data_IF_832094085000
#
_entry.id   IF_832094085000
#
_cell.length_a   1.000
_cell.length_b   1.000
_cell.length_c   1.000
_cell.angle_alpha   90.00
_cell.angle_beta   90.00
_cell.angle_gamma   90.00
#
_symmetry.space_group_name_H-M   'P 1'
#
loop_
_entity.id
_entity.type
_entity.pdbx_description
1 polymer ?
#
# COMPACT_ATOMS: atom_id res chain seq x y z
N UNK A 1 -20.62 7.77 7.05
CA UNK A 1 -19.52 7.70 7.66
C UNK A 1 -19.33 9.28 7.78
N UNK A 2 -18.75 8.84 9.27
CA UNK A 2 -18.11 10.08 9.81
C UNK A 2 -16.32 10.08 9.31
N UNK A 3 -16.49 11.65 8.48
CA UNK A 3 -15.21 11.47 7.78
C UNK A 3 -13.97 11.21 8.31
N UNK A 4 -14.19 11.64 9.96
CA UNK A 4 -12.42 11.20 11.11
C UNK A 4 -12.02 9.68 10.42
N UNK A 5 -13.36 9.01 10.60
CA UNK A 5 -12.96 7.25 10.33
C UNK A 5 -12.87 6.66 9.49
N UNK A 6 -13.57 7.23 8.37
CA UNK A 6 -12.91 7.05 6.98
C UNK A 6 -11.38 7.67 6.38
N UNK A 7 -11.40 8.47 7.08
CA UNK A 7 -9.39 8.98 6.75
C UNK A 7 -8.20 8.34 7.44
N UNK A 8 -9.22 7.62 8.74
CA UNK A 8 -8.71 6.53 9.09
C UNK A 8 -8.51 5.45 8.51
N UNK A 9 -9.58 4.79 8.28
CA UNK A 9 -9.50 3.22 7.25
C UNK A 9 -8.69 3.88 6.29
N UNK A 10 -8.85 5.40 5.65
CA UNK A 10 -8.18 5.24 4.27
C UNK A 10 -6.97 4.90 4.69
N UNK A 11 -6.02 5.85 5.54
CA UNK A 11 -4.68 5.75 5.88
C UNK A 11 -4.18 4.81 6.32
N UNK A 12 -5.11 3.42 6.47
CA UNK A 12 -4.12 2.22 6.85
C UNK A 12 -4.50 1.23 5.74
N UNK A 13 -5.98 1.70 4.80
CA UNK A 13 -5.53 0.57 3.50
C UNK A 13 -4.63 1.20 1.97
N UNK A 14 -4.69 2.52 2.21
CA UNK A 14 -4.00 3.36 1.00
C UNK A 14 -2.38 3.50 1.79
N UNK A 15 -1.88 3.53 2.72
CA UNK A 15 -1.26 4.27 3.22
C UNK A 15 -0.22 5.28 2.23
N UNK A 16 -0.95 6.50 2.12
CA UNK A 16 -0.91 8.05 2.11
C UNK A 16 0.75 8.27 2.22
N UNK A 17 1.60 9.46 1.32
CA UNK A 17 2.88 10.46 1.91
C UNK A 17 2.90 10.79 3.54
N UNK A 18 1.16 11.10 3.56
CA UNK A 18 1.17 12.24 4.69
C UNK A 18 -0.07 11.32 5.37
N UNK A 19 0.95 10.54 6.36
CA UNK A 19 -0.02 10.33 7.06
C UNK A 19 0.23 10.83 8.55
N UNK A 20 -0.71 9.82 9.86
CA UNK A 20 -0.99 10.95 11.08
C UNK A 20 0.45 10.68 11.60
N UNK A 21 1.14 11.64 12.75
CA UNK A 21 2.44 11.38 13.52
C UNK A 21 1.87 10.91 14.82
N UNK A 22 0.39 10.76 15.34
CA UNK A 22 0.47 10.09 16.56
C UNK A 22 -0.09 8.83 16.25
N UNK A 23 -0.45 7.49 17.23
CA UNK A 23 -0.82 6.67 17.17
C UNK A 23 -2.70 7.22 17.25
N UNK A 24 -3.61 5.84 16.40
CA UNK A 24 -4.88 6.45 16.05
C UNK A 24 -6.04 5.81 17.17
N UNK A 25 -6.04 7.25 18.27
CA UNK A 25 -6.94 6.78 19.08
C UNK A 25 -8.05 6.05 19.27
N UNK A 26 -9.15 5.72 18.04
CA UNK A 26 -10.21 5.32 17.50
C UNK A 26 -9.66 3.69 16.50
N UNK A 27 -8.20 3.25 16.52
CA UNK A 27 -7.83 2.07 15.57
C UNK A 27 -8.61 0.96 15.90
N UNK A 28 -9.54 0.21 17.40
CA UNK A 28 -10.51 -0.71 17.38
C UNK A 28 -11.95 -0.11 16.50
N UNK A 29 -12.50 0.86 15.96
CA UNK A 29 -13.54 1.57 15.26
C UNK A 29 -13.05 1.38 13.57
N UNK A 30 -11.57 1.22 13.02
CA UNK A 30 -10.72 1.61 12.39
C UNK A 30 -11.13 0.09 11.86
N UNK A 31 -10.44 -0.92 12.96
CA UNK A 31 -10.48 -2.15 12.44
C UNK A 31 -11.75 -2.69 12.56
N UNK A 32 -12.70 -2.54 13.11
CA UNK A 32 -14.36 -2.53 12.95
C UNK A 32 -14.78 -2.14 11.58
N UNK A 33 -14.46 -1.42 10.93
CA UNK A 33 -14.72 -1.27 9.94
C UNK A 33 -14.22 -1.56 8.55
N UNK A 34 -12.73 -1.94 8.52
CA UNK A 34 -11.91 -3.04 7.89
C UNK A 34 -12.34 -4.17 7.14
N UNK A 35 -12.78 -4.84 8.92
CA UNK A 35 -13.18 -5.76 8.58
C UNK A 35 -14.33 -5.70 7.87
N UNK A 36 -15.83 -5.13 8.02
CA UNK A 36 -16.98 -4.92 7.35
C UNK A 36 -16.94 -4.32 5.99
N UNK A 37 -15.45 -4.09 5.26
CA UNK A 37 -15.76 -3.69 4.14
C UNK A 37 -14.69 -5.35 3.80
N UNK A 38 -14.39 -5.98 3.88
CA UNK A 38 -13.33 -7.00 3.58
C UNK A 38 -14.33 -8.25 3.74
N UNK A 39 -15.47 -8.13 4.30
CA UNK A 39 -16.56 -8.83 4.52
C UNK A 39 -17.83 -8.81 3.60
N UNK A 40 -18.31 -7.39 3.22
CA UNK A 40 -18.84 -6.69 2.15
C UNK A 40 -17.89 -7.11 0.61
N UNK A 41 -17.02 -7.06 0.57
CA UNK A 41 -16.06 -7.11 -0.55
C UNK A 41 -16.12 -8.80 -0.96
N UNK A 42 -16.16 -9.46 0.27
CA UNK A 42 -16.14 -11.53 0.06
C UNK A 42 -17.16 -11.51 -0.59
N UNK A 43 -18.64 -11.06 0.37
CA UNK A 43 -19.59 -11.34 0.05
C UNK A 43 -20.32 -10.99 -1.35
N UNK A 44 -19.56 -9.87 -1.80
CA UNK A 44 -19.94 -9.58 -3.44
C UNK A 44 -18.81 -10.01 -4.58
N UNK A 45 -18.00 -10.54 -4.03
CA UNK A 45 -16.93 -11.56 -4.47
C UNK A 45 -18.09 -12.64 -5.53
N UNK A 46 -18.51 -13.36 -3.96
CA UNK A 46 -19.60 -14.77 -4.58
C UNK A 46 -20.37 -14.13 -5.06
N UNK A 47 -21.39 -13.23 -4.56
CA UNK A 47 -22.63 -12.82 -6.20
C UNK A 47 -22.30 -12.90 -7.31
N UNK A 48 -20.90 -12.39 -7.42
CA UNK A 48 -20.04 -11.71 -8.90
C UNK A 48 -20.05 -12.86 -9.49
N UNK A 49 -19.43 -13.74 -8.68
CA UNK A 49 -18.68 -15.65 -9.39
C UNK A 49 -19.91 -16.53 -9.73
N UNK A 50 -20.93 -15.84 -8.86
CA UNK A 50 -22.27 -16.79 -9.70
C UNK A 50 -22.02 -18.57 -9.67
N UNK A 51 -21.74 -19.08 -8.54
CA UNK A 51 -21.68 -20.49 -8.37
C UNK A 51 -19.83 -20.83 -8.66
N UNK A 52 -19.09 -20.52 -9.04
CA UNK A 52 -17.88 -20.30 -9.00
C UNK A 52 -17.50 -20.17 -7.49
N UNK A 53 -16.20 -20.76 -7.02
CA UNK A 53 -15.81 -21.30 -5.89
C UNK A 53 -16.93 -20.50 -4.62
N UNK A 54 -18.27 -21.07 -4.43
CA UNK A 54 -19.02 -20.62 -3.56
C UNK A 54 -18.76 -20.81 -2.17
N UNK A 55 -18.54 -22.59 -2.59
CA UNK A 55 -18.23 -23.33 -0.86
C UNK A 55 -16.44 -22.41 -0.15
N UNK A 56 -15.76 -21.90 -1.31
CA UNK A 56 -14.37 -21.80 -0.68
C UNK A 56 -14.60 -20.25 0.07
N UNK A 57 -15.92 -19.22 -0.77
CA UNK A 57 -15.87 -17.87 -0.38
C UNK A 57 -17.04 -17.81 1.05
N UNK A 58 -17.94 -18.93 0.75
CA UNK A 58 -18.93 -18.99 1.81
C UNK A 58 -18.30 -19.76 3.43
N UNK A 59 -17.11 -20.63 3.35
CA UNK A 59 -16.33 -21.01 4.18
C UNK A 59 -15.70 -19.31 4.77
N UNK A 60 -14.89 -18.86 3.93
CA UNK A 60 -14.43 -17.57 4.06
C UNK A 60 -15.14 -16.36 4.81
N UNK A 61 -16.72 -16.71 4.28
CA UNK A 61 -17.33 -15.23 5.30
C UNK A 61 -18.07 -15.97 6.24
N UNK A 62 -18.12 -17.28 6.80
CA UNK A 62 -18.02 -18.24 8.41
C UNK A 62 -16.77 -17.50 8.69
N UNK A 63 -15.89 -17.45 8.90
CA UNK A 63 -14.38 -17.00 9.59
C UNK A 63 -14.40 -16.13 9.19
N UNK A 64 -14.52 -15.37 8.75
CA UNK A 64 -14.56 -13.44 9.02
C UNK A 64 -15.88 -12.70 9.75
N UNK A 65 -16.93 -13.81 9.77
CA UNK A 65 -18.01 -14.14 11.04
C UNK A 65 -17.44 -14.05 12.27
N UNK A 66 -16.95 -15.38 12.56
CA UNK A 66 -15.80 -15.59 13.83
C UNK A 66 -14.30 -14.73 13.99
N UNK A 67 -14.46 -13.93 13.01
CA UNK A 67 -13.39 -12.87 13.10
C UNK A 67 -14.01 -11.63 13.88
N UNK A 68 -14.97 -11.34 13.59
CA UNK A 68 -16.33 -9.70 13.82
C UNK A 68 -16.65 -10.60 15.09
N UNK A 69 -17.12 -11.59 15.57
CA UNK A 69 -17.26 -11.79 16.91
C UNK A 69 -16.61 -11.75 17.84
N UNK A 70 -15.21 -12.41 17.59
CA UNK A 70 -14.02 -12.35 18.87
C UNK A 70 -13.19 -10.77 18.85
N UNK A 71 -13.80 -10.18 17.72
CA UNK A 71 -13.05 -8.28 18.07
C UNK A 71 -13.97 -7.68 18.02
N UNK A 72 -15.53 -8.04 18.54
CA UNK A 72 -16.42 -6.85 19.01
C UNK A 72 -15.82 -6.13 19.92
N UNK A 73 -15.39 -6.32 20.95
CA UNK A 73 -14.87 -5.98 22.24
C UNK A 73 -13.37 -5.46 22.29
N UNK A 74 -12.65 -4.11 22.98
CA UNK A 74 -11.68 -3.72 22.87
C UNK A 74 -10.41 -4.79 22.88
N UNK A 75 -10.99 -5.70 23.81
CA UNK A 75 -10.15 -7.20 24.04
C UNK A 75 -10.88 -8.54 23.46
N UNK A 76 -9.70 -9.30 23.77
CA UNK A 76 -10.77 -10.85 23.74
C UNK A 76 -11.64 -11.08 25.09
N UNK A 77 -11.93 -12.10 24.48
CA UNK A 77 -13.21 -12.55 26.15
C UNK A 77 -12.36 -14.21 25.56
N UNK A 78 -12.14 -14.64 26.91
CA UNK A 78 -11.93 -16.07 26.80
C UNK A 78 -13.03 -16.96 26.17
N UNK A 79 -14.58 -16.39 27.28
CA UNK A 79 -15.80 -17.20 26.73
C UNK A 79 -15.78 -17.07 25.58
N UNK A 80 -15.87 -16.21 24.86
CA UNK A 80 -15.98 -15.58 23.26
C UNK A 80 -14.93 -16.46 22.63
N UNK A 81 -13.92 -16.75 23.06
CA UNK A 81 -12.62 -17.58 22.25
C UNK A 81 -13.19 -19.10 22.11
N UNK A 82 -13.64 -19.50 23.68
CA UNK A 82 -13.83 -20.94 23.79
C UNK A 82 -14.87 -21.30 22.85
N UNK A 83 -16.27 -20.56 22.83
CA UNK A 83 -16.96 -20.92 22.08
C UNK A 83 -17.12 -20.82 20.74
N UNK A 84 -15.79 -19.38 20.05
CA UNK A 84 -15.49 -20.15 19.04
C UNK A 84 -14.90 -21.35 18.22
N UNK A 85 -14.20 -21.69 19.38
CA UNK A 85 -12.92 -23.21 19.44
C UNK A 85 -14.40 -24.17 19.29
N UNK A 86 -15.48 -24.21 19.91
CA UNK A 86 -15.82 -25.29 19.80
C UNK A 86 -17.18 -25.28 18.43
N UNK A 87 -17.54 -23.52 17.65
CA UNK A 87 -18.17 -23.21 16.99
C UNK A 87 -17.37 -23.39 15.11
N UNK A 88 -15.91 -24.08 15.20
CA UNK A 88 -15.43 -23.93 14.03
C UNK A 88 -15.06 -24.80 13.68
N UNK A 89 -15.68 -25.29 12.30
CA UNK A 89 -15.95 -26.24 11.67
C UNK A 89 -14.59 -26.33 10.65
N UNK A 90 -14.94 -27.73 10.46
CA UNK A 90 -14.08 -28.20 8.83
C UNK A 90 -13.68 -27.66 7.74
N UNK A 91 -12.49 -26.48 7.14
CA UNK A 91 -12.45 -25.73 6.12
C UNK A 91 -12.59 -24.35 6.57
N UNK A 92 -12.96 -23.58 7.79
CA UNK A 92 -12.90 -22.79 8.59
C UNK A 92 -11.66 -22.31 9.18
N UNK A 93 -11.80 -21.04 9.11
CA UNK A 93 -10.32 -20.70 9.98
C UNK A 93 -10.74 -19.66 11.30
N UNK A 94 -10.08 -19.75 12.46
CA UNK A 94 -10.16 -18.73 13.19
C UNK A 94 -9.43 -17.68 12.94
N UNK A 95 -9.32 -16.19 12.79
CA UNK A 95 -8.17 -15.14 12.81
C UNK A 95 -8.01 -14.53 14.16
N UNK A 96 -7.24 -14.34 14.97
CA UNK A 96 -7.22 -14.12 16.21
C UNK A 96 -5.96 -13.19 16.52
N UNK A 97 -6.30 -11.41 16.72
CA UNK A 97 -4.87 -11.06 17.22
C UNK A 97 -4.46 -10.99 18.88
N UNK A 98 -3.58 -11.40 18.68
CA UNK A 98 -3.01 -10.97 20.74
C UNK A 98 -2.44 -9.81 20.27
N UNK A 99 -3.09 -8.67 20.59
CA UNK A 99 -2.69 -7.23 20.48
C UNK A 99 -1.44 -7.24 21.26
N UNK A 100 -1.29 -7.26 22.66
CA UNK A 100 -0.44 -6.89 23.36
C UNK A 100 0.90 -8.14 22.96
N UNK A 101 0.94 -9.02 22.15
CA UNK A 101 2.15 -9.82 21.57
C UNK A 101 2.55 -9.44 20.46
N UNK A 102 2.02 -8.61 19.74
CA UNK A 102 2.40 -8.23 18.15
C UNK A 102 2.46 -9.64 17.67
N UNK A 103 0.98 -10.62 17.71
CA UNK A 103 1.15 -11.69 17.03
C UNK A 103 -0.28 -12.22 16.31
N UNK A 104 -0.64 -12.57 15.60
CA UNK A 104 -1.49 -13.15 15.04
C UNK A 104 -1.42 -14.64 14.89
N UNK A 105 -3.11 -15.05 15.18
CA UNK A 105 -2.80 -16.32 15.41
C UNK A 105 -4.20 -17.14 14.37
N UNK A 106 -3.74 -18.42 13.49
CA UNK A 106 -5.02 -18.97 12.60
C UNK A 106 -5.26 -20.66 13.45
N UNK A 107 -6.44 -20.78 13.42
CA UNK A 107 -6.69 -22.06 13.82
C UNK A 107 -8.02 -22.58 13.28
N UNK A 108 -7.74 -23.83 12.48
CA UNK A 108 -8.18 -24.78 11.65
C UNK A 108 -7.97 -25.80 11.89
N UNK A 109 -9.10 -26.69 11.04
CA UNK A 109 -8.81 -27.71 10.92
C UNK A 109 -7.72 -28.31 9.68
N UNK A 110 -6.95 -29.18 10.31
CA UNK A 110 -6.09 -29.72 9.36
C UNK A 110 -6.41 -29.99 8.33
N UNK A 111 -6.14 -30.34 6.79
CA UNK A 111 -6.17 -30.97 5.92
C UNK A 111 -5.14 -32.40 5.23
N UNK A 112 -5.60 -32.80 4.16
CA UNK A 112 -4.35 -34.15 3.87
C UNK A 112 -3.69 -34.59 4.82
N UNK A 113 -2.56 -34.51 4.64
CA UNK A 113 -1.59 -34.87 5.74
C UNK A 113 -1.74 -34.67 7.59
N UNK A 114 -2.45 -33.69 7.28
CA UNK A 114 -3.03 -33.42 8.53
C UNK A 114 -4.38 -33.60 9.25
N UNK A 115 -5.19 -34.35 8.22
CA UNK A 115 -6.60 -35.01 8.89
C UNK A 115 -6.07 -35.31 10.07
N UNK A 116 -7.41 -35.04 10.77
CA UNK A 116 -7.89 -35.64 12.13
C UNK A 116 -6.60 -34.61 13.12
N UNK A 117 -6.40 -33.63 12.60
CA UNK A 117 -5.79 -32.89 13.33
C UNK A 117 -6.00 -31.12 13.38
N UNK A 118 -5.67 -30.32 14.42
CA UNK A 118 -6.20 -28.60 14.45
C UNK A 118 -4.75 -27.96 14.02
N UNK A 119 -4.43 -27.68 13.16
CA UNK A 119 -3.29 -26.99 12.86
C UNK A 119 -3.50 -25.40 13.96
N UNK A 120 -2.26 -24.86 14.44
CA UNK A 120 -2.19 -23.61 14.64
C UNK A 120 -1.20 -22.79 13.98
N UNK A 121 -1.09 -22.02 13.34
CA UNK A 121 -0.73 -21.08 12.72
C UNK A 121 0.22 -20.04 13.09
N UNK A 122 1.34 -19.18 13.64
CA UNK A 122 1.46 -18.00 14.30
C UNK A 122 2.40 -16.94 13.59
N UNK A 123 2.41 -16.00 13.46
CA UNK A 123 3.18 -14.80 13.12
C UNK A 123 3.27 -13.72 13.46
N UNK A 124 3.87 -12.66 13.52
CA UNK A 124 4.31 -11.55 13.55
C UNK A 124 3.06 -10.18 12.94
N UNK A 125 2.69 -9.73 13.44
CA UNK A 125 1.81 -8.57 12.85
C UNK A 125 2.42 -7.19 12.47
N UNK A 126 3.35 -7.06 13.37
CA UNK A 126 3.72 -5.36 12.98
C UNK A 126 5.57 -5.50 13.20
N UNK A 127 6.25 -4.74 12.40
CA UNK A 127 7.60 -5.33 12.27
C UNK A 127 8.06 -4.19 13.28
N UNK A 128 9.25 -4.42 13.76
CA UNK A 128 10.22 -3.28 14.31
C UNK A 128 10.89 -2.05 13.50
N UNK A 129 10.48 -1.62 14.19
CA UNK A 129 10.64 0.27 13.33
C UNK A 129 12.20 0.08 12.81
N UNK A 130 13.42 -0.40 13.42
CA UNK A 130 13.78 -0.27 12.76
C UNK A 130 13.66 -0.88 11.46
N UNK A 131 13.40 -1.90 11.56
CA UNK A 131 13.21 -2.93 9.92
C UNK A 131 12.03 -2.15 8.87
N UNK A 132 11.12 -1.68 9.56
CA UNK A 132 10.46 -0.56 8.41
C UNK A 132 11.57 0.23 8.09
N UNK A 133 11.99 1.28 9.09
CA UNK A 133 12.75 2.55 8.51
C UNK A 133 14.13 2.40 7.46
N UNK A 134 14.69 0.81 7.92
CA UNK A 134 15.55 0.42 7.07
C UNK A 134 15.24 0.09 5.73
N UNK A 135 14.10 -0.29 5.23
CA UNK A 135 13.18 -1.16 4.28
C UNK A 135 13.12 0.67 2.92
N UNK A 136 13.38 -0.19 1.95
CA UNK A 136 13.46 0.70 0.78
C UNK A 136 12.36 1.47 0.65
N UNK A 137 11.40 0.15 0.42
CA UNK A 137 9.72 -0.30 -0.34
C UNK A 137 9.02 -0.78 0.44
N UNK A 138 9.43 -1.53 0.55
CA UNK A 138 8.52 -2.59 1.46
C UNK A 138 9.25 -3.67 2.26
N UNK A 139 8.83 -4.42 3.34
CA UNK A 139 9.29 -5.52 3.53
C UNK A 139 9.14 -6.79 2.68
N UNK A 140 10.01 -7.79 3.00
CA UNK A 140 9.25 -9.11 2.46
C UNK A 140 9.38 -9.84 3.69
N UNK A 141 8.26 -10.45 3.83
CA UNK A 141 7.41 -11.02 4.76
C UNK A 141 6.91 -12.45 4.65
N UNK A 142 7.43 -13.76 4.97
CA UNK A 142 6.78 -15.35 5.19
C UNK A 142 6.16 -15.00 5.94
N UNK A 143 4.79 -15.93 5.91
CA UNK A 143 3.73 -16.32 6.99
C UNK A 143 3.17 -17.76 6.81
N UNK A 144 3.00 -18.25 7.81
CA UNK A 144 3.47 -18.13 9.03
C UNK A 144 4.70 -18.14 9.44
N UNK A 145 5.21 -17.58 10.31
CA UNK A 145 6.51 -17.91 10.87
C UNK A 145 6.87 -19.21 11.95
N UNK A 146 5.99 -19.66 12.16
CA UNK A 146 5.93 -20.86 13.27
C UNK A 146 4.40 -21.32 13.04
N UNK A 147 4.37 -22.95 13.10
CA UNK A 147 3.22 -23.74 13.00
C UNK A 147 2.85 -25.17 13.78
N UNK A 148 2.06 -25.47 14.54
CA UNK A 148 2.46 -26.93 14.99
C UNK A 148 0.94 -27.32 14.82
N UNK A 149 0.24 -28.52 14.82
CA UNK A 149 -0.40 -29.27 14.99
C UNK A 149 -0.68 -30.64 16.15
N UNK A 150 -2.20 -30.76 16.70
CA UNK A 150 -2.97 -31.58 17.64
C UNK A 150 -4.09 -32.32 17.17
N UNK A 151 -3.73 -33.79 17.67
CA UNK A 151 -5.22 -33.92 17.78
C UNK A 151 -6.21 -33.71 17.62
N UNK A 152 -7.62 -33.93 16.84
CA UNK A 152 -8.72 -33.31 17.30
C UNK A 152 -9.18 -33.42 18.32
N UNK A 153 -9.00 -34.37 19.30
CA UNK A 153 -9.98 -34.87 20.27
C UNK A 153 -9.56 -34.36 21.40
N UNK A 154 -7.71 -34.13 21.22
CA UNK A 154 -7.03 -33.18 22.27
C UNK A 154 -7.94 -31.62 22.14
N UNK A 155 -7.56 -30.82 21.24
CA UNK A 155 -8.44 -29.75 20.79
C UNK A 155 -10.01 -29.81 21.41
N UNK A 156 -10.51 -30.76 21.19
CA UNK A 156 -12.21 -30.93 21.55
C UNK A 156 -12.31 -31.08 23.06
N UNK A 157 -11.07 -31.63 23.48
CA UNK A 157 -11.42 -31.41 25.08
C UNK A 157 -11.39 -30.04 25.85
N UNK A 158 -12.64 -30.33 26.87
CA UNK A 158 -13.24 -29.02 27.29
C UNK A 158 -11.98 -27.68 28.04
N UNK A 159 -11.30 -28.36 28.84
CA UNK A 159 -9.95 -27.97 29.56
C UNK A 159 -9.28 -27.48 29.28
N UNK A 160 -8.68 -28.10 27.74
CA UNK A 160 -8.10 -27.76 27.09
C UNK A 160 -8.09 -26.51 26.37
N UNK A 161 -9.42 -26.16 25.72
CA UNK A 161 -10.01 -25.45 25.28
C UNK A 161 -10.04 -24.18 26.36
N UNK A 162 -10.97 -24.35 27.33
CA UNK A 162 -10.77 -23.09 28.33
C UNK A 162 -9.33 -22.60 28.64
N UNK A 163 -8.57 -23.88 29.15
CA UNK A 163 -6.83 -23.33 28.80
C UNK A 163 -6.59 -22.07 27.99
N UNK A 164 -6.52 -22.40 26.88
CA UNK A 164 -6.22 -21.87 25.80
C UNK A 164 -6.83 -21.23 25.14
N UNK A 165 -7.99 -20.68 26.07
CA UNK A 165 -8.84 -19.53 25.85
C UNK A 165 -8.25 -18.20 26.77
N UNK A 166 -8.33 -18.92 28.10
CA UNK A 166 -7.30 -18.19 29.38
C UNK A 166 -6.18 -17.56 28.70
N UNK A 167 -5.09 -18.53 28.68
CA UNK A 167 -3.84 -17.86 27.88
C UNK A 167 -4.47 -17.19 26.87
N UNK A 168 -4.95 -17.23 25.95
CA UNK A 168 -4.99 -16.31 24.63
C UNK A 168 -5.56 -15.20 24.86
N UNK A 169 -6.59 -15.16 25.70
CA UNK A 169 -7.34 -13.96 26.55
C UNK A 169 -6.24 -12.70 27.47
N UNK A 170 -5.84 -13.72 28.46
CA UNK A 170 -4.62 -12.68 28.81
C UNK A 170 -3.03 -12.47 28.21
N UNK A 171 -2.90 -13.37 27.19
CA UNK A 171 -1.66 -12.81 26.37
C UNK A 171 -2.38 -11.23 25.52
N UNK A 172 -3.50 -11.39 25.62
CA UNK A 172 -4.21 -10.02 24.93
C UNK A 172 -4.37 -8.98 25.19
N UNK A 173 -4.48 -9.05 26.64
CA UNK A 173 -4.48 -8.09 27.46
C UNK A 173 -2.80 -7.55 28.40
N UNK A 174 -2.40 -8.23 28.58
CA UNK A 174 -0.88 -8.04 29.54
C UNK A 174 0.08 -8.10 28.95
N UNK A 175 0.70 -6.94 28.91
CA UNK A 175 2.44 -6.50 28.12
C UNK A 175 3.19 -7.62 29.12
N UNK A 176 3.84 -8.24 28.61
CA UNK A 176 4.88 -9.19 29.46
C UNK A 176 6.21 -8.19 28.73
N UNK A 177 6.59 -7.42 29.91
CA UNK A 177 7.74 -6.51 29.81
C UNK A 177 9.19 -7.39 29.03
N UNK A 178 9.05 -8.74 29.47
CA UNK A 178 10.53 -9.78 29.10
C UNK A 178 10.53 -9.99 27.31
N UNK A 179 9.44 -9.61 26.69
CA UNK A 179 8.89 -9.57 25.35
C UNK A 179 8.93 -8.00 25.08
N UNK A 180 8.72 -7.09 25.82
CA UNK A 180 9.03 -5.87 24.97
C UNK A 180 10.11 -5.48 24.57
N UNK A 181 9.91 -4.46 23.74
CA UNK A 181 11.28 -3.57 23.31
C UNK A 181 11.57 -2.54 24.46
N UNK A 182 13.33 -2.95 24.25
CA UNK A 182 14.05 -2.38 24.95
C UNK A 182 15.10 -1.36 24.34
N UNK A 183 15.65 -0.53 25.10
CA UNK A 183 16.80 0.81 24.59
C UNK A 183 17.46 0.29 25.62
N UNK A 184 18.45 1.45 25.41
CA UNK A 184 19.46 1.40 26.26
C UNK A 184 19.61 3.44 26.26
N UNK A 185 18.91 3.65 27.42
CA UNK A 185 19.17 5.00 27.85
C UNK A 185 19.89 5.23 29.35
N UNK A 186 21.10 6.16 28.80
CA UNK A 186 22.23 6.60 30.01
C UNK A 186 22.59 5.24 30.60
N UNK A 187 23.07 4.47 29.86
CA UNK A 187 24.01 3.38 30.34
C UNK A 187 22.52 2.00 31.13
N UNK A 188 21.60 2.12 31.33
CA UNK A 188 20.49 1.59 31.91
C UNK A 188 19.50 0.97 30.66
N UNK A 189 19.29 -0.35 30.26
CA UNK A 189 18.24 -0.97 29.54
C UNK A 189 16.74 -0.12 30.28
N UNK A 190 15.86 0.44 29.73
CA UNK A 190 15.06 0.98 29.93
C UNK A 190 13.76 -0.01 28.82
N UNK A 191 12.64 0.19 29.01
CA UNK A 191 11.38 -0.55 28.15
C UNK A 191 10.77 0.81 27.11
N UNK A 192 10.83 0.09 25.95
CA UNK A 192 10.54 1.40 25.01
C UNK A 192 9.15 1.00 24.09
N UNK A 193 8.40 1.56 24.88
CA UNK A 193 6.94 1.56 24.33
C UNK A 193 6.29 2.08 22.66
N UNK A 194 7.77 2.25 22.01
CA UNK A 194 7.24 2.85 21.17
C UNK A 194 7.57 1.80 19.78
N UNK A 195 8.19 0.72 19.90
CA UNK A 195 8.91 -0.59 19.20
C UNK A 195 8.02 -1.27 19.05
N UNK A 196 7.60 -2.42 18.20
CA UNK A 196 6.69 -3.31 18.22
C UNK A 196 7.34 -4.39 19.67
N UNK A 197 6.34 -5.38 20.35
CA UNK A 197 6.61 -6.50 21.35
C UNK A 197 7.63 -7.50 20.49
N UNK A 198 8.06 -7.98 20.66
CA UNK A 198 8.45 -9.66 20.52
C UNK A 198 7.51 -10.91 20.75
N UNK A 199 6.98 -11.19 19.49
CA UNK A 199 5.80 -12.11 18.79
C UNK A 199 6.39 -13.50 20.06
N UNK A 200 7.44 -14.06 20.70
CA UNK A 200 8.15 -14.93 20.95
C UNK A 200 6.87 -15.47 21.94
N UNK A 201 6.04 -15.09 23.06
CA UNK A 201 5.42 -15.89 23.81
C UNK A 201 4.19 -16.69 23.01
N UNK A 202 4.01 -16.30 21.49
CA UNK A 202 2.58 -16.74 20.43
C UNK A 202 3.30 -17.88 19.91
N UNK A 203 4.50 -17.20 18.71
CA UNK A 203 5.46 -18.03 17.71
C UNK A 203 6.31 -18.58 18.58
N UNK A 204 6.94 -18.47 19.91
CA UNK A 204 7.90 -19.10 20.20
C UNK A 204 7.05 -20.28 21.75
N UNK A 205 7.07 -19.64 22.54
CA UNK A 205 6.55 -20.67 23.49
C UNK A 205 4.83 -21.10 23.31
N UNK A 206 3.80 -20.54 22.87
CA UNK A 206 2.51 -20.99 22.30
C UNK A 206 2.87 -22.07 21.94
N UNK A 207 3.97 -22.24 20.49
CA UNK A 207 3.53 -22.89 19.48
C UNK A 207 4.62 -24.32 19.96
N UNK A 208 5.26 -23.87 20.24
CA UNK A 208 6.37 -25.20 20.93
C UNK A 208 5.48 -26.13 21.80
N UNK A 209 4.82 -25.44 22.97
CA UNK A 209 3.52 -26.15 23.92
C UNK A 209 3.32 -27.13 23.20
N UNK A 210 2.21 -26.68 22.02
CA UNK A 210 1.59 -27.28 20.97
C UNK A 210 2.27 -28.48 20.06
N UNK A 211 3.60 -27.94 20.20
CA UNK A 211 4.39 -28.96 19.59
C UNK A 211 4.72 -30.33 19.91
N UNK A 212 4.85 -29.98 21.81
CA UNK A 212 5.01 -31.26 22.74
C UNK A 212 3.36 -31.95 22.89
N UNK A 213 2.69 -31.39 22.45
CA UNK A 213 1.05 -32.23 23.04
C UNK A 213 0.87 -32.82 21.11
N UNK A 214 1.33 -32.23 20.14
CA UNK A 214 0.98 -32.96 18.80
C UNK A 214 2.36 -33.19 18.51
N UNK A 215 2.74 -32.12 17.42
CA UNK A 215 3.65 -32.26 16.05
C UNK A 215 3.99 -31.04 15.45
N UNK A 216 5.48 -30.86 15.56
CA UNK A 216 5.70 -29.29 14.53
C UNK A 216 5.27 -29.85 13.13
N UNK A 217 4.78 -28.90 12.57
CA UNK A 217 4.52 -28.34 11.27
C UNK A 217 5.53 -27.11 10.74
N UNK A 218 6.22 -28.31 9.51
CA UNK A 218 7.28 -27.45 8.69
C UNK A 218 6.53 -26.84 8.25
N UNK A 219 6.69 -25.34 7.79
CA UNK A 219 6.18 -24.11 7.26
C UNK A 219 7.07 -24.27 5.60
N UNK A 220 6.55 -25.55 4.88
CA UNK A 220 7.01 -25.38 3.45
C UNK A 220 6.54 -24.39 2.68
N UNK A 221 5.41 -23.73 2.42
CA UNK A 221 4.79 -23.13 1.60
C UNK A 221 4.09 -21.40 2.41
N UNK A 222 5.26 -20.41 2.81
CA UNK A 222 4.97 -19.36 3.37
C UNK A 222 4.28 -18.82 2.56
N UNK A 223 3.13 -18.33 2.73
CA UNK A 223 2.59 -17.07 2.21
C UNK A 223 3.59 -15.32 1.98
N UNK A 224 4.20 -15.39 1.29
CA UNK A 224 5.47 -14.09 0.82
C UNK A 224 4.62 -12.74 0.71
N UNK A 225 4.62 -12.36 1.37
CA UNK A 225 4.33 -10.61 0.99
C UNK A 225 4.95 -9.81 0.94
N UNK A 226 5.08 -8.60 -0.33
CA UNK A 226 5.56 -7.60 0.12
C UNK A 226 4.91 -6.35 1.29
N UNK A 227 5.34 -6.07 2.34
CA UNK A 227 4.50 -5.08 3.20
C UNK A 227 4.89 -3.86 3.62
N UNK A 228 4.06 -3.00 2.67
CA UNK A 228 4.67 -1.70 3.33
C UNK A 228 4.31 -1.27 4.41
N UNK A 229 4.91 -0.40 5.29
CA UNK A 229 4.53 -0.52 6.89
C UNK A 229 5.29 1.22 6.75
N UNK A 230 5.02 1.86 7.76
CA UNK A 230 4.88 3.48 7.94
C UNK A 230 5.47 3.77 9.90
N UNK A 231 7.03 4.07 9.96
CA UNK A 231 6.80 4.94 11.69
C UNK A 231 6.96 6.00 11.46
N UNK A 232 5.66 6.59 11.50
CA UNK A 232 5.71 8.20 11.71
C UNK A 232 5.76 8.26 13.13
N UNK A 233 6.34 9.26 13.27
CA UNK A 233 6.79 10.13 14.76
C UNK A 233 6.21 11.29 14.87
N UNK A 234 5.60 12.16 15.15
CA UNK A 234 5.62 13.80 15.55
C UNK A 234 4.99 14.04 16.71
N UNK A 235 6.07 15.10 17.88
CA UNK A 235 5.18 15.39 18.79
C UNK A 235 4.29 14.28 19.95
N UNK A 236 4.57 13.29 19.63
CA UNK A 236 3.97 12.23 20.54
C UNK A 236 4.26 10.99 20.93
N UNK A 237 3.92 10.07 21.94
CA UNK A 237 4.17 9.41 22.86
C UNK A 237 4.15 8.17 21.84
N UNK A 238 3.37 7.56 21.52
CA UNK A 238 3.58 6.84 20.68
C UNK A 238 3.40 7.37 18.95
N UNK A 239 4.81 6.51 17.97
CA UNK A 239 4.05 6.86 16.81
C UNK A 239 2.47 6.30 16.15
N UNK A 240 2.64 7.03 14.79
CA UNK A 240 1.56 5.92 14.12
C UNK A 240 1.91 4.40 13.78
N UNK A 241 1.29 4.04 13.62
CA UNK A 241 1.83 2.41 12.43
C UNK A 241 0.31 2.05 11.84
N UNK A 242 0.57 1.26 11.01
CA UNK A 242 0.06 0.76 10.27
C UNK A 242 -0.86 -0.11 10.93
N UNK A 243 -2.18 -0.61 10.77
CA UNK A 243 -2.73 -1.40 11.86
C UNK A 243 -2.19 -2.77 11.37
N UNK A 244 -1.86 -3.41 12.82
CA UNK A 244 -1.38 -4.71 12.64
C UNK A 244 -2.59 -6.13 12.36
N UNK A 245 -4.01 -5.22 13.00
CA UNK A 245 -5.01 -6.31 12.17
C UNK A 245 -4.80 -5.94 11.06
N UNK A 246 -5.19 -5.24 10.30
CA UNK A 246 -5.41 -5.10 8.71
C UNK A 246 -4.22 -5.86 8.40
N UNK A 247 -2.97 -6.47 8.37
CA UNK A 247 -1.79 -7.20 8.10
C UNK A 247 -2.40 -8.50 8.69
N UNK A 248 -3.16 -9.10 9.99
CA UNK A 248 -3.63 -10.14 10.01
C UNK A 248 -4.52 -10.51 9.21
N UNK A 249 -5.67 -9.59 9.17
CA UNK A 249 -7.22 -10.01 8.05
C UNK A 249 -6.42 -10.79 6.98
N UNK A 250 -5.76 -9.94 6.07
CA UNK A 250 -4.80 -9.98 4.44
C UNK A 250 -3.96 -11.50 4.55
N UNK A 251 -3.15 -11.83 5.63
CA UNK A 251 -2.91 -12.66 5.76
C UNK A 251 -3.56 -14.22 6.05
N UNK A 252 -4.04 -13.96 7.18
CA UNK A 252 -5.71 -14.68 7.27
C UNK A 252 -6.58 -15.27 5.77
N UNK A 253 -6.80 -14.32 5.38
CA UNK A 253 -7.87 -14.65 4.23
C UNK A 253 -6.87 -15.41 3.05
N UNK A 254 -5.97 -14.81 2.59
CA UNK A 254 -4.85 -15.66 1.67
C UNK A 254 -4.70 -17.09 2.36
N UNK A 255 -4.24 -17.27 3.08
CA UNK A 255 -3.85 -18.53 3.70
C UNK A 255 -4.92 -19.41 4.17
N UNK A 256 -6.23 -18.91 4.55
CA UNK A 256 -7.52 -19.49 4.15
C UNK A 256 -7.58 -19.85 3.00
N UNK A 257 -7.43 -19.10 2.03
CA UNK A 257 -7.61 -19.31 0.51
C UNK A 257 -7.08 -20.42 -0.17
N UNK A 258 -5.66 -20.17 0.15
CA UNK A 258 -4.67 -21.39 0.00
C UNK A 258 -4.55 -22.57 -0.19
N UNK A 259 -5.22 -22.78 1.61
CA UNK A 259 -5.31 -23.83 1.60
C UNK A 259 -7.03 -24.49 1.41
N UNK A 260 -7.74 -24.23 0.71
CA UNK A 260 -8.87 -24.61 0.15
C UNK A 260 -8.35 -24.71 -1.60
N UNK A 261 -8.13 -23.75 -2.01
CA UNK A 261 -7.83 -23.76 -3.67
C UNK A 261 -6.60 -24.05 -4.35
N UNK A 262 -5.49 -23.87 -2.95
CA UNK A 262 -4.18 -24.17 -3.91
C UNK A 262 -3.66 -22.22 -3.98
N UNK A 263 -2.20 -22.28 -4.37
CA UNK A 263 -1.57 -20.90 -4.30
C UNK A 263 -1.79 -20.35 -5.45
N UNK A 264 -2.51 -20.56 -6.61
CA UNK A 264 -2.45 -19.60 -7.76
C UNK A 264 -4.03 -19.60 -7.68
N UNK A 265 -4.93 -20.05 -7.44
CA UNK A 265 -6.22 -19.69 -7.31
C UNK A 265 -6.65 -18.85 -6.40
N UNK A 266 -5.70 -19.31 -5.03
CA UNK A 266 -5.88 -18.15 -4.04
C UNK A 266 -6.03 -17.04 -4.18
N UNK A 267 -4.36 -16.67 -4.70
CA UNK A 267 -4.29 -15.55 -4.69
C UNK A 267 -4.92 -14.95 -6.07
N UNK A 268 -5.72 -15.22 -7.48
CA UNK A 268 -6.80 -14.99 -7.55
C UNK A 268 -7.61 -14.14 -6.85
N UNK A 269 -8.18 -14.70 -6.07
CA UNK A 269 -9.44 -14.74 -5.44
C UNK A 269 -9.06 -13.62 -4.65
N UNK A 270 -7.96 -13.61 -4.04
CA UNK A 270 -7.27 -12.39 -3.02
C UNK A 270 -7.03 -11.42 -3.75
N UNK A 271 -6.39 -11.10 -4.95
CA UNK A 271 -6.79 -10.15 -5.98
C UNK A 271 -7.85 -9.33 -6.16
N UNK A 272 -8.54 -10.46 -6.49
CA UNK A 272 -9.76 -9.86 -6.73
C UNK A 272 -10.87 -8.76 -5.44
N UNK A 273 -10.58 -9.63 -4.31
CA UNK A 273 -11.67 -9.40 -3.43
C UNK A 273 -10.95 -7.92 -2.44
N UNK A 274 -9.67 -7.94 -2.74
CA UNK A 274 -9.17 -6.37 -2.74
C UNK A 274 -9.20 -5.17 -3.89
N UNK A 275 -9.54 -5.86 -4.94
CA UNK A 275 -10.37 -4.59 -5.69
C UNK A 275 -11.51 -4.10 -4.92
N UNK A 276 -12.34 -5.47 -4.73
CA UNK A 276 -13.60 -4.86 -4.00
C UNK A 276 -13.49 -3.76 -2.94
N UNK A 277 -12.93 -4.14 -1.94
CA UNK A 277 -12.11 -3.42 -1.00
C UNK A 277 -11.81 -1.90 -1.33
N UNK A 278 -10.81 -2.01 -2.43
CA UNK A 278 -10.59 -0.65 -2.67
C UNK A 278 -11.99 -0.03 -3.63
N UNK A 279 -12.59 -1.23 -4.03
CA UNK A 279 -13.62 0.25 -5.08
C UNK A 279 -14.99 0.67 -3.78
N UNK A 280 -15.11 -0.07 -3.17
CA UNK A 280 -16.06 0.57 -1.97
C UNK A 280 -15.43 1.38 -0.76
N UNK A 281 -14.03 1.58 -0.87
CA UNK A 281 -13.73 2.81 -0.23
C UNK A 281 -13.30 3.87 -1.00
N UNK A 282 -13.58 3.15 -2.36
CA UNK A 282 -13.03 4.92 -3.02
C UNK A 282 -14.37 5.56 -3.54
N UNK A 283 -15.22 4.45 -3.52
CA UNK A 283 -16.98 5.28 -3.73
C UNK A 283 -17.41 6.44 -1.92
N UNK A 284 -17.01 6.18 -1.06
CA UNK A 284 -16.94 6.58 0.27
C UNK A 284 -15.72 8.39 0.31
N UNK A 285 -14.98 8.04 -0.70
CA UNK A 285 -14.06 8.61 -0.39
C UNK A 285 -13.96 9.44 -1.17
N UNK A 286 -14.74 9.53 -2.54
CA UNK A 286 -15.32 10.79 -3.42
C UNK A 286 -15.73 11.37 -2.86
N UNK A 287 -15.41 13.02 -3.11
CA UNK A 287 -16.32 13.94 -2.19
C UNK A 287 -16.30 14.60 -1.00
N UNK A 288 -16.39 13.15 -0.35
CA UNK A 288 -15.55 13.02 1.09
C UNK A 288 -13.80 13.56 1.51
N UNK A 289 -13.26 13.15 1.00
CA UNK A 289 -11.81 13.47 1.02
C UNK A 289 -10.85 14.32 0.21
N UNK A 290 -10.11 14.88 0.16
CA UNK A 290 -9.29 15.58 -0.56
C UNK A 290 -9.15 15.01 -2.43
N UNK A 291 -9.04 15.76 -3.01
CA UNK A 291 -8.79 15.53 -4.44
C UNK A 291 -7.69 14.37 -4.63
N UNK A 292 -6.50 14.74 -3.95
CA UNK A 292 -5.17 13.93 -4.06
C UNK A 292 -5.22 12.52 -3.48
N UNK A 293 -6.18 12.39 -2.66
CA UNK A 293 -5.97 11.38 -1.62
C UNK A 293 -6.95 10.37 -2.04
N UNK A 294 -8.36 10.88 -3.31
CA UNK A 294 -9.44 9.88 -4.25
C UNK A 294 -8.69 9.57 -5.46
N UNK A 295 -7.77 10.75 -5.81
CA UNK A 295 -7.03 10.12 -6.74
C UNK A 295 -6.14 8.92 -6.52
N UNK A 296 -5.12 9.19 -5.48
CA UNK A 296 -4.14 7.67 -5.02
C UNK A 296 -4.99 6.43 -4.82
N UNK A 297 -6.29 6.68 -3.65
CA UNK A 297 -6.93 5.84 -4.31
C UNK A 297 -7.49 5.14 -5.60
N UNK A 298 -7.76 6.08 -6.73
CA UNK A 298 -8.20 5.29 -7.98
C UNK A 298 -6.79 5.14 -8.72
N UNK A 299 -5.57 5.61 -8.63
CA UNK A 299 -4.41 5.03 -8.76
C UNK A 299 -4.01 3.64 -8.67
N UNK A 300 -4.22 3.66 -6.96
CA UNK A 300 -4.47 2.33 -6.76
C UNK A 300 -5.53 0.90 -6.76
N UNK A 301 -6.65 1.64 -7.26
CA UNK A 301 -7.52 0.10 -7.47
C UNK A 301 -7.03 -0.16 -9.23
N UNK A 302 -6.67 0.73 -10.00
CA UNK A 302 -6.29 0.95 -11.46
C UNK A 302 -4.87 -0.18 -11.78
N UNK A 303 -3.99 0.27 -10.76
CA UNK A 303 -3.15 -0.23 -10.74
C UNK A 303 -3.28 -2.20 -10.32
N UNK A 304 -3.79 -2.06 -9.18
CA UNK A 304 -4.07 -3.55 -9.04
C UNK A 304 -5.44 -4.27 -9.92
N UNK A 305 -6.22 -3.68 -10.75
CA UNK A 305 -7.05 -4.29 -11.61
C UNK A 305 -5.76 -4.82 -12.79
N UNK A 306 -4.79 -3.93 -13.05
CA UNK A 306 -3.79 -3.99 -14.15
C UNK A 306 -2.68 -5.03 -13.97
N UNK A 307 -2.63 -5.24 -12.38
CA UNK A 307 -1.83 -6.54 -12.08
C UNK A 307 -2.93 -7.97 -12.14
N UNK A 308 -4.36 -7.95 -11.86
CA UNK A 308 -4.89 -9.13 -11.93
C UNK A 308 -4.95 -9.40 -13.87
N UNK A 309 -5.03 -8.71 -14.43
CA UNK A 309 -5.16 -8.61 -16.10
C UNK A 309 -3.77 -9.03 -16.31
N UNK A 310 -2.69 -8.49 -15.59
CA UNK A 310 -1.30 -9.40 -15.89
C UNK A 310 -1.14 -10.21 -15.61
N UNK A 311 -1.40 -10.89 -14.44
CA UNK A 311 -1.22 -11.96 -13.67
C UNK A 311 -2.19 -13.14 -14.30
N UNK A 312 -3.22 -12.73 -15.17
CA UNK A 312 -4.26 -13.71 -16.29
C UNK A 312 -3.05 -14.29 -17.62
N UNK A 313 -2.82 -13.07 -17.65
CA UNK A 313 -1.57 -13.17 -19.19
C UNK A 313 -0.50 -13.69 -18.86
N UNK A 314 -0.05 -13.96 -17.55
CA UNK A 314 1.21 -15.25 -16.93
C UNK A 314 1.08 -16.07 -17.28
N UNK A 315 -0.71 -16.19 -16.79
CA UNK A 315 -1.09 -17.61 -16.22
C UNK A 315 -1.18 -19.04 -17.58
N UNK A 316 -0.60 -20.14 -17.32
CA UNK A 316 -0.32 -20.93 -18.33
C UNK A 316 -2.02 -21.16 -19.01
N UNK A 317 -1.65 -20.77 -20.29
CA UNK A 317 -3.06 -21.21 -21.04
C UNK A 317 -3.31 -22.76 -20.50
N UNK A 318 -4.79 -23.07 -20.55
CA UNK A 318 -5.95 -23.92 -20.06
C UNK A 318 -5.37 -24.19 -18.66
N UNK A 319 -4.50 -23.54 -18.17
CA UNK A 319 -4.87 -23.98 -16.63
C UNK A 319 -5.65 -23.81 -15.39
N UNK A 320 -6.10 -24.67 -14.36
CA UNK A 320 -7.41 -23.73 -13.51
C UNK A 320 -7.24 -22.48 -13.49
N UNK A 321 -5.84 -22.36 -12.83
CA UNK A 321 -5.34 -20.78 -12.54
C UNK A 321 -6.17 -19.53 -13.86
N UNK A 322 -5.54 -19.99 -15.02
CA UNK A 322 -5.65 -18.98 -15.99
C UNK A 322 -7.25 -19.24 -16.08
N UNK A 323 -7.87 -20.04 -16.23
CA UNK A 323 -9.78 -20.28 -15.52
C UNK A 323 -9.90 -19.46 -14.82
N UNK A 324 -9.74 -19.32 -13.43
CA UNK A 324 -10.04 -18.55 -12.65
C UNK A 324 -9.89 -17.70 -12.55
N UNK A 325 -8.71 -16.67 -13.93
CA UNK A 325 -8.50 -15.07 -13.36
C UNK A 325 -9.24 -14.49 -14.57
N UNK A 326 -10.00 -15.56 -15.72
CA UNK A 326 -10.87 -15.14 -17.01
C UNK A 326 -12.05 -15.21 -15.89
N UNK A 327 -12.36 -15.74 -15.28
CA UNK A 327 -14.13 -15.89 -14.88
C UNK A 327 -13.86 -14.60 -14.13
N UNK A 328 -12.74 -14.44 -12.63
CA UNK A 328 -12.85 -13.33 -11.99
C UNK A 328 -13.39 -11.80 -13.29
N UNK A 329 -12.06 -11.74 -14.15
CA UNK A 329 -12.57 -10.63 -14.96
C UNK A 329 -13.48 -10.06 -15.94
N UNK A 330 -13.83 -11.15 -16.36
CA UNK A 330 -15.37 -11.21 -17.01
C UNK A 330 -16.14 -10.35 -15.70
N UNK A 331 -16.60 -11.48 -14.69
CA UNK A 331 -17.40 -10.85 -14.15
C UNK A 331 -17.31 -9.74 -13.06
N UNK A 332 -15.73 -9.33 -12.79
CA UNK A 332 -16.00 -7.97 -12.47
C UNK A 332 -15.37 -7.09 -13.01
N UNK A 333 -15.49 -7.17 -14.65
CA UNK A 333 -14.90 -5.54 -15.32
C UNK A 333 -15.74 -5.00 -15.42
N UNK A 334 -17.34 -5.38 -16.03
CA UNK A 334 -18.12 -4.33 -15.71
C UNK A 334 -17.99 -3.33 -14.62
N UNK A 335 -18.58 -4.00 -13.24
CA UNK A 335 -18.56 -3.22 -12.00
C UNK A 335 -17.47 -1.96 -11.63
N UNK A 336 -16.25 -2.50 -11.90
CA UNK A 336 -15.26 -2.14 -11.52
C UNK A 336 -14.63 -0.67 -12.66
N UNK A 337 -15.53 -1.04 -13.93
CA UNK A 337 -14.82 0.12 -15.02
C UNK A 337 -16.14 0.84 -15.03
N UNK A 338 -16.86 0.84 -14.13
CA UNK A 338 -18.32 1.71 -14.31
C UNK A 338 -17.87 2.66 -13.03
N UNK A 339 -17.38 1.84 -11.71
CA UNK A 339 -17.00 2.66 -10.68
C UNK A 339 -15.67 3.51 -10.82
N UNK A 340 -14.86 2.79 -11.26
CA UNK A 340 -13.51 3.89 -11.88
C UNK A 340 -13.84 4.91 -12.86
N UNK A 341 -14.43 4.83 -13.70
CA UNK A 341 -15.08 5.72 -14.71
C UNK A 341 -15.85 6.58 -13.92
N UNK A 342 -16.88 5.97 -13.23
CA UNK A 342 -17.76 7.58 -12.30
C UNK A 342 -16.80 7.82 -11.34
N UNK A 343 -15.79 7.79 -10.65
CA UNK A 343 -14.81 8.44 -9.66
C UNK A 343 -14.15 9.05 -10.67
N UNK A 344 -13.59 9.16 -11.72
CA UNK A 344 -12.56 9.69 -12.89
C UNK A 344 -13.13 11.07 -13.11
N UNK A 345 -14.88 10.58 -13.70
CA UNK A 345 -15.56 12.11 -13.83
C UNK A 345 -15.69 12.58 -12.99
N UNK A 346 -15.94 12.43 -11.69
CA UNK A 346 -16.48 13.19 -10.32
C UNK A 346 -15.20 13.96 -10.31
N UNK A 347 -14.22 13.27 -10.27
CA UNK A 347 -12.42 14.04 -9.66
C UNK A 347 -12.19 15.06 -10.80
N UNK A 348 -12.49 14.72 -12.28
CA UNK A 348 -12.27 15.86 -13.22
C UNK A 348 -13.36 16.69 -12.98
N UNK A 349 -14.29 16.47 -12.65
CA UNK A 349 -15.36 17.72 -12.61
C UNK A 349 -14.79 18.64 -11.01
N UNK A 350 -14.42 17.96 -10.43
CA UNK A 350 -14.01 19.07 -8.97
C UNK A 350 -13.02 19.73 -9.45
N UNK A 351 -11.83 19.12 -10.05
CA UNK A 351 -10.94 19.81 -10.46
C UNK A 351 -10.76 20.92 -11.50
N UNK A 352 -11.68 20.59 -12.29
CA UNK A 352 -12.31 21.68 -13.36
C UNK A 352 -13.06 23.01 -12.67
N UNK A 353 -13.85 22.63 -11.49
CA UNK A 353 -14.04 23.60 -10.44
C UNK A 353 -13.47 24.47 -10.15
N UNK A 354 -12.25 23.46 -9.51
CA UNK A 354 -11.06 24.47 -8.69
C UNK A 354 -10.36 24.96 -9.58
N UNK A 355 -9.79 24.38 -10.43
CA UNK A 355 -9.29 25.58 -11.69
C UNK A 355 -10.18 27.13 -12.26
N UNK A 356 -11.47 26.51 -12.22
CA UNK A 356 -12.24 27.84 -12.53
C UNK A 356 -12.61 28.74 -11.55
N UNK A 357 -12.43 28.29 -10.34
CA UNK A 357 -12.70 29.31 -9.00
C UNK A 357 -11.51 29.68 -8.84
N UNK A 358 -10.22 29.17 -9.08
CA UNK A 358 -8.34 29.88 -9.11
C UNK A 358 -8.09 30.75 -10.21
N UNK A 359 -9.10 30.68 -11.29
CA UNK A 359 -8.12 31.43 -12.50
C UNK A 359 -8.21 32.68 -12.37
N UNK A 360 -7.33 33.57 -12.26
CA UNK A 360 -7.08 34.99 -12.20
C UNK A 360 -8.28 35.45 -13.37
N UNK A 361 -9.24 36.60 -12.77
CA UNK A 361 -9.34 37.32 -13.72
C UNK A 361 -8.66 38.23 -14.26
N UNK A 362 -7.98 38.58 -15.19
CA UNK A 362 -7.19 39.75 -15.86
C UNK A 362 -8.08 40.50 -16.61
N UNK A 363 -8.71 41.34 -16.24
CA UNK A 363 -9.41 42.22 -17.04
C UNK A 363 -9.00 42.59 -18.28
N UNK A 364 -9.47 42.65 -19.51
CA UNK A 364 -8.94 43.28 -20.67
C UNK A 364 -8.72 44.93 -19.89
N UNK A 365 -7.61 45.37 -20.29
CA UNK A 365 -7.50 47.10 -20.55
C UNK A 365 -8.11 47.66 -21.95
N UNK A 366 -9.40 47.49 -21.88
CA UNK A 366 -10.70 47.68 -22.94
C UNK A 366 -10.80 49.46 -23.23
N UNK A 367 -10.12 50.26 -21.86
CA UNK A 367 -10.59 51.59 -21.55
C UNK A 367 -9.51 52.74 -21.57
N UNK A 368 -8.17 51.86 -21.55
CA UNK A 368 -7.10 52.57 -21.57
C UNK A 368 -5.90 52.23 -22.06
N UNK A 369 -6.17 52.78 -23.92
CA UNK A 369 -5.24 53.00 -24.42
C UNK A 369 -4.12 54.50 -23.45
N UNK A 370 -3.35 53.96 -23.16
CA UNK A 370 -2.05 54.87 -23.25
C UNK A 370 -2.09 56.29 -23.70
N UNK A 371 -2.38 57.63 -23.25
CA UNK A 371 -2.50 58.70 -24.07
C UNK A 371 -0.63 58.83 -24.76
N UNK A 372 -1.07 59.94 -25.95
CA UNK A 372 0.88 59.86 -26.44
C UNK A 372 1.53 60.38 -25.58
N UNK A 373 1.61 61.48 -24.18
CA UNK A 373 1.73 61.57 -22.88
C UNK A 373 2.17 60.82 -21.99
N UNK A 374 1.38 60.34 -22.13
CA UNK A 374 1.50 58.50 -21.35
C UNK A 374 2.71 57.35 -21.77
N UNK A 375 3.07 57.76 -22.97
CA UNK A 375 4.07 56.64 -23.94
C UNK A 375 5.50 57.66 -24.04
N UNK A 376 5.11 59.11 -23.67
CA UNK A 376 6.78 59.72 -23.81
C UNK A 376 7.36 59.74 -21.69
N UNK A 377 8.12 59.08 -22.04
CA UNK A 377 9.05 59.20 -20.98
C UNK A 377 9.60 60.54 -20.81
N UNK A 378 9.23 61.96 -20.29
CA UNK A 378 10.10 62.81 -19.97
C UNK A 378 11.03 62.67 -19.08
N UNK A 379 12.15 62.41 -19.65
CA UNK A 379 13.35 62.15 -18.78
C UNK A 379 14.21 63.30 -18.35
N UNK A 380 13.25 64.27 -17.69
CA UNK A 380 13.13 65.55 -17.04
C UNK A 380 15.05 65.44 -16.24
N UNK A 381 15.39 64.44 -15.61
CA UNK A 381 16.49 64.55 -14.77
C UNK A 381 17.66 63.14 -15.63
N UNK A 382 17.43 62.57 -16.39
CA UNK A 382 18.01 61.99 -17.17
C UNK A 382 18.59 62.46 -18.42
N UNK A 383 17.90 63.36 -19.13
CA UNK A 383 17.90 63.89 -20.75
C UNK A 383 19.21 64.45 -21.14
N UNK A 384 19.86 65.63 -20.07
CA UNK A 384 21.25 66.07 -19.85
C UNK A 384 22.18 65.01 -20.10
N UNK A 385 22.20 63.82 -19.12
CA UNK A 385 22.88 62.57 -19.09
C UNK A 385 22.79 62.15 -20.20
N UNK A 386 22.03 61.57 -21.06
CA UNK A 386 22.00 60.77 -22.01
C UNK A 386 22.47 61.52 -23.04
N UNK A 387 22.13 62.75 -23.10
CA UNK A 387 22.10 63.69 -24.62
C UNK A 387 23.76 64.15 -24.14
N UNK A 388 24.81 63.85 -23.23
CA UNK A 388 26.27 64.39 -23.37
C UNK A 388 26.41 62.42 -23.13
N UNK A 389 26.08 61.68 -23.14
CA UNK A 389 26.48 60.03 -23.63
C UNK A 389 26.73 59.82 -25.04
N UNK A 390 25.78 60.46 -25.85
CA UNK A 390 25.28 60.98 -27.18
C UNK A 390 25.85 61.00 -27.82
N UNK A 391 26.67 62.48 -27.19
CA UNK A 391 27.20 63.45 -28.00
C UNK A 391 29.13 63.08 -27.40
N UNK A 392 29.06 62.55 -26.20
CA UNK A 392 30.90 61.81 -25.81
C UNK A 392 30.14 60.39 -25.29
N UNK A 393 29.92 59.06 -26.78
CA UNK A 393 29.86 57.90 -25.91
C UNK A 393 30.79 57.90 -25.02
N UNK A 394 30.46 57.39 -24.17
CA UNK A 394 31.08 56.69 -23.34
C UNK A 394 32.24 55.71 -23.59
N UNK A 395 33.73 56.39 -24.26
CA UNK A 395 34.27 55.08 -24.71
C UNK A 395 34.70 53.84 -23.15
N UNK A 396 33.65 53.49 -22.49
CA UNK A 396 34.36 52.53 -21.56
C UNK A 396 35.32 51.77 -22.14
N UNK A 397 36.43 52.17 -21.96
CA UNK A 397 37.16 51.09 -22.09
C UNK A 397 36.81 50.06 -20.74
N UNK A 398 35.80 48.99 -21.31
CA UNK A 398 35.46 47.72 -20.85
C UNK A 398 36.95 47.58 -20.31
N UNK A 399 37.30 47.21 -19.23
CA UNK A 399 38.34 46.67 -18.49
C UNK A 399 37.87 45.21 -18.92
N UNK A 400 37.80 44.44 -20.06
CA UNK A 400 36.92 42.97 -20.49
C UNK A 400 37.64 42.55 -18.63
N UNK A 401 36.87 42.26 -18.33
CA UNK A 401 36.68 40.79 -17.36
C UNK A 401 35.94 40.44 -18.32
N UNK A 402 37.31 39.14 -18.38
CA UNK A 402 37.10 37.92 -19.62
C UNK A 402 37.07 37.21 -17.76
N UNK A 403 35.64 37.24 -18.06
CA UNK A 403 34.82 36.16 -16.53
C UNK A 403 35.65 34.67 -17.56
N UNK A 404 36.99 34.25 -17.37
CA UNK A 404 37.18 32.97 -17.42
C UNK A 404 36.47 31.89 -17.03
N UNK A 405 35.50 31.49 -17.22
CA UNK A 405 34.27 30.32 -16.81
C UNK A 405 35.17 29.18 -16.06
N UNK A 406 35.94 29.09 -14.74
CA UNK A 406 36.64 27.94 -14.37
C UNK A 406 36.28 26.63 -15.21
N UNK A 407 37.42 25.68 -15.38
CA UNK A 407 37.27 24.77 -16.19
C UNK A 407 36.62 23.95 -16.11
N UNK A 408 35.98 23.55 -14.92
CA UNK A 408 34.91 21.70 -14.38
C UNK A 408 34.01 22.80 -14.84
N UNK A 409 33.19 24.05 -14.78
CA UNK A 409 32.23 24.74 -14.79
C UNK A 409 32.22 24.92 -17.05
N UNK A 410 33.21 25.11 -17.62
CA UNK A 410 33.51 25.18 -19.08
C UNK A 410 32.60 23.90 -19.44
N UNK A 411 33.77 22.41 -19.27
CA UNK A 411 33.79 20.52 -19.21
C UNK A 411 31.60 20.65 -18.80
N UNK A 412 31.52 21.29 -17.86
CA UNK A 412 30.16 20.86 -17.55
C UNK A 412 28.65 21.47 -18.66
N UNK A 413 29.10 22.74 -18.81
CA UNK A 413 28.25 23.38 -19.43
C UNK A 413 28.47 23.46 -21.21
N UNK A 414 29.59 22.49 -21.43
CA UNK A 414 29.92 22.07 -22.77
C UNK A 414 29.23 20.52 -23.51
N UNK A 415 29.50 19.83 -21.97
CA UNK A 415 28.62 18.70 -22.04
C UNK A 415 27.01 18.67 -21.81
N UNK A 416 26.50 19.63 -21.26
CA UNK A 416 25.30 19.43 -21.46
C UNK A 416 24.78 20.42 -22.63
N UNK A 417 25.39 20.97 -22.92
CA UNK A 417 25.14 21.77 -24.61
C UNK A 417 25.17 20.59 -25.51
N UNK A 418 26.47 19.59 -25.52
CA UNK A 418 26.32 18.51 -26.19
C UNK A 418 25.24 17.79 -26.27
N UNK A 419 24.82 17.62 -24.99
CA UNK A 419 23.67 16.32 -24.31
C UNK A 419 22.17 17.27 -25.26
N UNK A 420 22.05 18.15 -25.39
CA UNK A 420 20.90 18.93 -25.22
C UNK A 420 20.71 19.22 -27.47
N UNK A 421 22.00 18.82 -27.56
CA UNK A 421 21.85 19.04 -29.48
C UNK A 421 21.78 17.92 -29.72
N UNK A 422 22.63 16.54 -29.37
CA UNK A 422 21.90 14.94 -28.99
C UNK A 422 20.65 14.37 -29.32
N UNK A 423 19.88 15.41 -27.77
CA UNK A 423 18.27 15.62 -27.75
C UNK A 423 17.54 16.36 -29.08
N UNK A 424 18.12 17.03 -29.65
CA UNK A 424 17.32 17.47 -30.68
C UNK A 424 18.11 16.73 -31.60
N UNK A 425 19.17 15.93 -32.27
CA UNK A 425 19.06 15.38 -33.63
C UNK A 425 18.60 13.41 -33.47
N UNK A 426 18.06 13.40 -32.22
CA UNK A 426 17.36 12.36 -31.88
C UNK A 426 15.77 12.71 -32.15
N UNK A 427 15.41 13.71 -31.62
CA UNK A 427 13.91 14.15 -31.45
C UNK A 427 13.88 14.48 -33.24
N UNK A 428 14.31 14.89 -34.02
CA UNK A 428 14.59 15.38 -35.29
C UNK A 428 14.35 13.93 -36.31
N UNK A 429 15.38 12.87 -35.62
CA UNK A 429 15.06 11.65 -36.48
C UNK A 429 14.20 10.75 -36.45
N UNK A 430 13.69 10.92 -35.29
CA UNK A 430 12.22 10.11 -34.63
C UNK A 430 11.34 10.81 -34.29
N UNK A 431 11.09 11.69 -34.15
CA UNK A 431 9.95 12.66 -33.54
C UNK A 431 8.39 12.52 -34.28
N UNK A 432 8.66 11.69 -35.34
CA UNK A 432 7.61 11.32 -35.87
C UNK A 432 6.82 9.84 -36.02
N UNK A 433 7.91 9.42 -35.00
CA UNK A 433 6.98 7.94 -34.12
C UNK A 433 5.72 7.96 -33.16
N UNK A 434 4.87 8.45 -34.02
CA UNK A 434 3.61 8.68 -33.17
C UNK A 434 3.13 7.43 -32.32
N UNK A 435 3.07 5.83 -33.46
CA UNK A 435 2.25 4.79 -33.04
C UNK A 435 3.35 3.52 -33.55
N UNK A 436 3.55 2.53 -32.18
CA UNK A 436 4.40 1.33 -32.48
C UNK A 436 4.38 0.61 -33.82
N UNK A 437 2.75 0.38 -34.41
CA UNK A 437 2.47 -0.11 -35.58
C UNK A 437 2.94 -0.33 -37.14
N UNK A 438 3.48 1.14 -37.27
CA UNK A 438 4.11 1.14 -38.71
C UNK A 438 5.44 1.12 -38.46
N UNK A 439 6.26 1.22 -37.24
CA UNK A 439 7.78 1.06 -37.32
C UNK A 439 8.78 0.16 -38.01
N UNK A 440 9.35 -0.22 -38.95
CA UNK A 440 10.38 -1.11 -39.29
C UNK A 440 11.27 -1.52 -37.91
N UNK A 441 11.74 -2.80 -37.91
CA UNK A 441 12.44 -2.97 -36.40
C UNK A 441 13.81 -2.61 -36.82
N UNK A 442 14.34 -1.95 -38.07
CA UNK A 442 15.57 -1.58 -37.95
C UNK A 442 15.38 -0.01 -37.44
N UNK A 443 14.20 1.33 -37.84
CA UNK A 443 13.94 2.36 -37.04
C UNK A 443 14.00 1.96 -35.42
N UNK A 444 13.70 1.16 -35.05
CA UNK A 444 13.08 0.19 -33.02
C UNK A 444 14.96 0.20 -32.65
N UNK A 445 15.66 -0.72 -33.66
CA UNK A 445 17.07 -0.72 -33.28
C UNK A 445 18.11 0.47 -33.63
N UNK A 446 17.83 1.31 -34.23
CA UNK A 446 18.40 2.54 -34.47
C UNK A 446 17.74 3.58 -33.07
N UNK A 447 16.81 3.67 -32.73
CA UNK A 447 16.31 4.57 -31.63
C UNK A 447 17.45 3.84 -30.45
N UNK A 448 17.23 2.39 -29.95
CA UNK A 448 17.61 1.96 -28.95
C UNK A 448 18.79 2.21 -28.82
N UNK A 449 19.86 2.03 -30.07
CA UNK A 449 21.52 2.54 -29.77
C UNK A 449 21.76 3.67 -29.72
N UNK A 450 20.94 4.99 -30.19
CA UNK A 450 20.79 6.02 -30.07
C UNK A 450 20.79 6.85 -28.43
N UNK A 451 19.43 5.95 -28.01
CA UNK A 451 19.40 6.16 -26.55
C UNK A 451 20.41 5.48 -25.44
N UNK A 452 20.98 4.62 -26.26
CA UNK A 452 22.08 3.62 -25.32
C UNK A 452 23.15 4.78 -25.55
N UNK A 453 23.58 4.98 -26.74
CA UNK A 453 24.70 5.87 -26.38
C UNK A 453 24.58 7.12 -25.96
N UNK A 454 23.08 8.24 -25.88
CA UNK A 454 22.92 8.64 -24.94
C UNK A 454 22.83 8.85 -23.93
N UNK A 455 22.69 7.27 -22.80
CA UNK A 455 22.40 7.25 -21.41
C UNK A 455 24.16 7.10 -21.14
N UNK A 456 25.43 6.54 -21.81
CA UNK A 456 26.58 6.40 -21.75
C UNK A 456 27.06 7.95 -21.70
N UNK A 457 26.60 8.59 -22.83
CA UNK A 457 26.70 9.93 -22.47
C UNK A 457 26.84 10.95 -21.35
N UNK A 458 25.41 10.90 -20.47
CA UNK A 458 24.84 11.35 -19.95
C UNK A 458 25.52 10.72 -18.02
N UNK A 459 26.15 10.14 -18.14
CA UNK A 459 26.89 9.33 -16.66
C UNK A 459 27.48 10.85 -16.38
N UNK A 460 27.13 10.78 -15.03
CA UNK A 460 28.09 11.80 -14.10
C UNK A 460 27.47 13.00 -14.30
N UNK A 461 26.11 13.39 -15.15
CA UNK A 461 25.37 14.87 -14.94
C UNK A 461 24.22 14.89 -14.69
N UNK A 462 24.22 13.83 -13.91
CA UNK A 462 22.80 13.89 -13.26
C UNK A 462 22.83 13.11 -11.71
#
# INVERSE_FOLDING_TARGET
>A
MDPKLLRGVFNHVVLPPNVPGSADKNLSEINCDLLGRIHTACTQLRENLGGHYDKELDLLLRSLVHCQSLHTSLHLDSAQLQRAFRSLKHGEVLIIHVVEQNAGLLISYGSNSLSGHVLFEAFEVSAKSENVLQSQNALQWDFPTSAASIPVDVFNDFEFQRNLAQFVDKASLELVKKFGAFTNKAKSRAYEPRDSTDPALITGMLISLLEGIGHPVAVTHPARKRVRDEVRWKDSYIPWRRSPFWLLARVGIIRHLERLTGTTISTALYKAMMCLVHAHLLEDTVGVLSLENSQLLLSKLCRRIAKVEKDALLATPGSDASAAYTIIIEKLRHFLFSLTKAASDRLQNTWESYKDRTKRQIPQFRTRVAGPTSTVLALKNSLPYLNQIQQHPLVKQVRKIIYVMPQPLFCFTKKYANLAEVERQMLAQHGSLSSVTDCSPFLIYQLSDAILGYLKQSEGCY
#
